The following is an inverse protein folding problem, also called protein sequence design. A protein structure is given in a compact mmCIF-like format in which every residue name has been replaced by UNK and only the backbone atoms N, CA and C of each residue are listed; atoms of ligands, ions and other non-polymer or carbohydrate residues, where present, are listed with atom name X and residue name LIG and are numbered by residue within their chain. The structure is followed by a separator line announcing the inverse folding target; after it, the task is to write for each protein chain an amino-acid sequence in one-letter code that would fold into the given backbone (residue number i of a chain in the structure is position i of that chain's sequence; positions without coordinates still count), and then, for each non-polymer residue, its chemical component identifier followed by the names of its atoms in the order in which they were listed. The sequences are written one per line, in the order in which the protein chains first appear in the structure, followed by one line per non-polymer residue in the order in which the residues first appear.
data_IF_542789578066
#
_entry.id   IF_542789578066
#
_cell.length_a   1.000
_cell.length_b   1.000
_cell.length_c   1.000
_cell.angle_alpha   90.00
_cell.angle_beta   90.00
_cell.angle_gamma   90.00
#
_symmetry.space_group_name_H-M   'P 1'
#
loop_
_entity.id
_entity.type
_entity.pdbx_description
1 polymer ?
#
# COMPACT_ATOMS: atom_id res chain seq x y z
N UNK A 1 -8.42 13.90 -22.08
CA UNK A 1 -9.46 13.45 -22.11
C UNK A 1 -9.13 11.72 -22.20
N UNK A 2 -8.86 11.80 -23.57
CA UNK A 2 -8.31 10.16 -24.32
C UNK A 2 -7.76 9.07 -23.48
N UNK A 3 -6.70 9.33 -22.67
CA UNK A 3 -5.69 8.78 -21.87
C UNK A 3 -6.49 8.28 -20.64
N UNK A 4 -6.56 9.10 -20.18
CA UNK A 4 -7.61 8.85 -19.01
C UNK A 4 -8.92 7.50 -19.21
N UNK A 5 -9.59 7.81 -20.07
CA UNK A 5 -10.58 6.76 -20.62
C UNK A 5 -10.25 5.10 -21.03
N UNK A 6 -8.80 5.58 -22.12
CA UNK A 6 -7.84 4.19 -22.19
C UNK A 6 -7.16 3.20 -21.02
N UNK A 7 -6.69 4.04 -19.86
CA UNK A 7 -6.47 3.36 -18.38
C UNK A 7 -7.78 2.87 -17.62
N UNK A 8 -8.95 3.86 -17.89
CA UNK A 8 -10.18 3.38 -17.07
C UNK A 8 -10.09 2.06 -17.94
N UNK A 9 -10.24 1.28 -18.99
CA UNK A 9 -10.66 0.35 -19.68
C UNK A 9 -9.95 -0.35 -19.46
N UNK A 10 -8.69 -0.45 -18.91
CA UNK A 10 -7.50 -1.50 -18.73
C UNK A 10 -8.08 -1.52 -17.24
N UNK A 11 -8.48 -0.67 -16.76
CA UNK A 11 -8.22 -1.14 -15.42
C UNK A 11 -9.74 -1.98 -15.10
N UNK A 12 -10.95 -1.69 -15.77
CA UNK A 12 -12.17 -2.54 -15.82
C UNK A 12 -11.61 -4.27 -16.79
N UNK A 13 -11.00 -3.80 -17.63
CA UNK A 13 -10.50 -5.39 -18.18
C UNK A 13 -9.68 -5.89 -17.39
N UNK A 14 -8.72 -5.21 -16.46
CA UNK A 14 -8.13 -6.08 -15.39
C UNK A 14 -8.89 -6.86 -14.52
N UNK A 15 -9.98 -5.73 -13.89
CA UNK A 15 -10.80 -6.51 -13.18
C UNK A 15 -11.56 -7.66 -13.34
N UNK A 16 -12.18 -7.50 -14.90
CA UNK A 16 -12.89 -8.57 -15.35
C UNK A 16 -12.09 -10.11 -15.18
N UNK A 17 -10.69 -9.95 -15.89
CA UNK A 17 -9.91 -10.81 -16.49
C UNK A 17 -9.42 -11.90 -15.07
N UNK A 18 -9.49 -10.84 -13.69
CA UNK A 18 -9.39 -11.87 -12.01
C UNK A 18 -10.43 -12.91 -12.15
N UNK A 19 -11.55 -12.89 -12.95
CA UNK A 19 -12.50 -13.97 -12.80
C UNK A 19 -12.42 -15.41 -13.83
N UNK A 20 -11.34 -15.03 -14.42
CA UNK A 20 -11.30 -15.76 -15.22
C UNK A 20 -9.65 -16.78 -14.86
N UNK A 21 -8.75 -16.74 -13.96
CA UNK A 21 -7.73 -16.86 -14.27
C UNK A 21 -7.88 -18.29 -12.88
N UNK A 22 -7.30 -19.28 -14.29
CA UNK A 22 -6.81 -20.69 -13.63
C UNK A 22 -5.85 -20.79 -13.58
N UNK A 23 -5.36 -20.42 -11.93
CA UNK A 23 -3.77 -20.75 -11.83
C UNK A 23 -3.38 -21.73 -11.29
N UNK A 24 -2.26 -22.47 -11.82
CA UNK A 24 -1.67 -23.96 -11.09
C UNK A 24 -0.74 -23.79 -9.97
N UNK A 25 -1.12 -24.45 -8.53
CA UNK A 25 -0.48 -24.05 -7.77
C UNK A 25 0.38 -26.04 -7.62
N UNK A 26 1.65 -25.89 -6.83
CA UNK A 26 2.12 -26.95 -6.81
C UNK A 26 1.56 -27.78 -5.43
N UNK A 27 1.05 -28.94 -5.27
CA UNK A 27 0.25 -29.12 -3.65
C UNK A 27 1.63 -29.84 -2.78
N UNK A 28 1.35 -29.26 -1.58
CA UNK A 28 2.22 -29.15 -0.86
C UNK A 28 1.67 -30.31 0.23
N UNK A 29 1.74 -31.78 0.33
CA UNK A 29 1.48 -32.69 0.78
C UNK A 29 0.80 -32.57 2.81
N UNK A 30 0.89 -31.59 3.27
CA UNK A 30 0.66 -31.34 4.79
C UNK A 30 0.21 -29.99 4.97
N UNK A 31 -0.56 -29.48 4.15
CA UNK A 31 -1.33 -28.27 4.15
C UNK A 31 -2.73 -28.82 4.82
N UNK A 32 -3.15 -28.47 5.67
CA UNK A 32 -4.57 -28.58 6.33
C UNK A 32 -5.61 -27.50 5.55
N UNK A 33 -6.80 -28.41 5.48
CA UNK A 33 -8.09 -27.92 4.45
C UNK A 33 -8.55 -26.41 5.10
N UNK A 34 -7.86 -25.38 5.40
CA UNK A 34 -8.54 -24.21 6.02
C UNK A 34 -9.62 -24.00 5.61
N UNK A 35 -11.20 -24.05 5.56
CA UNK A 35 -12.65 -23.69 5.43
C UNK A 35 -12.21 -22.08 4.87
N UNK A 36 -12.35 -21.95 3.65
CA UNK A 36 -12.80 -20.13 3.02
C UNK A 36 -13.88 -19.44 3.81
N UNK A 37 -14.62 -20.21 4.92
CA UNK A 37 -15.75 -19.31 5.54
C UNK A 37 -15.14 -19.30 6.86
N UNK A 38 -13.81 -19.85 7.61
CA UNK A 38 -13.05 -19.99 8.34
C UNK A 38 -12.06 -18.90 8.55
N UNK A 39 -11.43 -18.70 7.12
CA UNK A 39 -10.84 -17.70 7.06
C UNK A 39 -10.93 -15.93 7.29
N UNK A 40 -12.60 -16.11 6.81
CA UNK A 40 -12.89 -14.83 6.40
C UNK A 40 -13.73 -14.44 7.50
N UNK A 41 -14.11 -15.79 8.61
CA UNK A 41 -14.85 -15.33 10.59
C UNK A 41 -13.47 -14.74 11.09
N UNK A 42 -12.36 -15.49 10.89
CA UNK A 42 -11.20 -15.39 11.36
C UNK A 42 -10.31 -13.44 10.59
N UNK A 43 -10.94 -13.20 9.98
CA UNK A 43 -10.85 -11.59 9.49
C UNK A 43 -11.30 -10.60 9.92
N UNK A 44 -13.44 -11.40 10.11
CA UNK A 44 -14.30 -10.75 10.48
C UNK A 44 -14.40 -10.16 12.36
N UNK A 45 -13.53 -11.26 12.89
CA UNK A 45 -12.99 -11.06 14.26
C UNK A 45 -11.97 -10.27 14.68
N UNK A 46 -10.98 -9.93 13.60
CA UNK A 46 -10.04 -8.98 13.88
C UNK A 46 -10.06 -7.50 14.52
N UNK A 47 -9.34 -6.82 15.26
CA UNK A 47 -9.50 -5.74 15.71
C UNK A 47 -9.68 -4.71 14.70
N UNK A 48 -10.63 -3.48 14.65
CA UNK A 48 -10.95 -2.99 13.72
C UNK A 48 -9.94 -1.77 13.31
N UNK A 49 -9.18 -1.58 14.19
CA UNK A 49 -8.11 -0.54 13.96
C UNK A 49 -6.73 -1.47 14.19
N UNK A 50 -5.23 -1.39 12.70
CA UNK A 50 -5.33 -2.38 12.50
C UNK A 50 -4.00 -1.32 11.61
N UNK A 51 -2.72 -1.65 10.92
CA UNK A 51 -1.63 -1.41 10.59
C UNK A 51 -1.73 -1.03 8.85
N UNK A 52 -1.42 -0.27 7.87
CA UNK A 52 -1.69 -0.06 6.76
C UNK A 52 -0.56 -0.47 5.92
N UNK A 53 0.36 -0.08 6.46
CA UNK A 53 1.99 0.62 5.90
C UNK A 53 3.23 -0.23 7.04
N UNK A 54 4.27 0.39 7.31
CA UNK A 54 5.10 -0.33 8.01
C UNK A 54 4.97 0.75 8.97
N UNK A 55 5.18 0.51 9.84
CA UNK A 55 5.56 1.90 10.97
C UNK A 55 7.42 1.32 11.30
N UNK A 56 7.87 2.56 11.19
CA UNK A 56 9.31 2.91 11.63
C UNK A 56 9.82 4.28 12.20
N UNK A 57 10.96 3.80 12.95
CA UNK A 57 12.10 5.47 13.26
C UNK A 57 13.24 4.94 12.95
N UNK A 58 13.96 5.64 11.80
CA UNK A 58 15.15 5.44 11.41
C UNK A 58 16.11 6.61 11.45
N UNK A 59 17.22 6.62 11.73
CA UNK A 59 18.74 7.60 11.74
C UNK A 59 19.30 7.14 10.50
N UNK A 60 19.76 8.67 9.42
CA UNK A 60 20.55 8.38 8.11
C UNK A 60 21.27 8.68 8.82
N UNK A 61 22.62 8.45 8.19
CA UNK A 61 23.92 9.45 7.64
C UNK A 61 24.55 9.01 6.25
N UNK A 62 25.34 9.66 5.57
CA UNK A 62 25.92 9.72 5.10
C UNK A 62 26.77 8.69 4.88
N UNK A 63 27.28 7.72 3.49
CA UNK A 63 28.23 6.58 3.95
C UNK A 63 29.27 6.93 4.30
N UNK A 64 30.20 6.56 4.99
CA UNK A 64 31.40 6.86 5.26
C UNK A 64 31.87 8.26 5.98
N UNK A 65 30.43 9.11 6.46
CA UNK A 65 30.91 10.31 7.27
C UNK A 65 30.45 10.07 8.45
N UNK A 66 31.03 11.25 9.29
CA UNK A 66 30.54 11.37 10.71
C UNK A 66 29.27 12.33 10.54
N UNK A 67 28.61 11.82 11.68
CA UNK A 67 27.04 12.38 11.30
C UNK A 67 27.41 13.94 11.68
N UNK A 68 25.84 14.99 10.78
CA UNK A 68 26.15 15.93 11.35
C UNK A 68 24.83 16.77 10.92
N UNK A 69 24.44 18.36 11.00
CA UNK A 69 22.73 18.60 10.52
C UNK A 69 22.91 18.28 8.93
N UNK A 70 23.84 18.48 8.21
CA UNK A 70 24.69 18.78 6.49
C UNK A 70 23.84 17.31 6.31
N UNK A 71 24.44 16.49 7.15
CA UNK A 71 24.51 14.79 6.66
C UNK A 71 23.34 13.78 7.08
N UNK A 72 22.68 14.08 7.84
CA UNK A 72 22.24 12.94 9.04
C UNK A 72 20.58 13.66 9.06
N UNK A 73 20.07 12.77 9.17
CA UNK A 73 18.32 13.71 9.38
C UNK A 73 17.53 11.57 10.30
N UNK A 74 16.48 11.79 10.79
CA UNK A 74 15.52 11.38 10.93
C UNK A 74 14.59 11.25 9.70
N UNK A 75 14.00 9.97 9.37
CA UNK A 75 12.82 8.83 8.60
C UNK A 75 12.40 8.53 9.83
N UNK A 76 10.92 8.63 9.76
CA UNK A 76 10.13 7.83 10.56
C UNK A 76 8.06 7.75 9.31
N UNK A 77 8.37 6.80 9.50
CA UNK A 77 6.17 6.19 9.18
C UNK A 77 5.68 5.56 10.32
N UNK A 78 4.25 6.64 10.24
CA UNK A 78 3.36 5.84 11.06
C UNK A 78 2.20 5.73 9.85
N UNK A 79 1.41 4.58 10.18
CA UNK A 79 0.59 4.23 9.46
C UNK A 79 -0.55 2.74 9.50
N UNK A 80 -1.67 3.55 10.04
CA UNK A 80 -2.84 2.51 10.32
C UNK A 80 -4.08 2.85 9.22
N UNK A 81 -4.84 1.89 9.63
CA UNK A 81 -5.82 1.45 9.04
C UNK A 81 -7.27 1.10 9.82
N UNK A 82 -8.12 1.71 9.73
CA UNK A 82 -9.40 1.74 10.47
C UNK A 82 -10.94 0.91 9.43
N UNK A 83 -11.28 -0.19 9.91
CA UNK A 83 -12.17 -0.90 9.14
C UNK A 83 -13.46 -0.17 9.54
N UNK A 84 -14.12 -0.19 8.44
CA UNK A 84 -15.40 0.72 8.75
C UNK A 84 -16.80 -0.43 8.66
N UNK A 85 -16.70 -1.26 8.25
CA UNK A 85 -17.61 -2.50 7.54
C UNK A 85 -17.37 -3.40 9.14
N UNK A 86 -18.62 -3.78 9.49
CA UNK A 86 -19.11 -4.76 11.13
C UNK A 86 -18.78 -6.27 9.99
N UNK A 87 -18.88 -6.19 8.76
CA UNK A 87 -19.35 -7.48 8.42
C UNK A 87 -19.33 -7.32 7.20
N UNK A 88 -18.99 -8.43 5.67
CA UNK A 88 -18.60 -8.60 4.74
C UNK A 88 -19.45 -7.79 3.94
N UNK A 89 -19.14 -6.88 3.14
CA UNK A 89 -19.55 -6.33 2.20
C UNK A 89 -20.03 -6.87 0.84
N UNK A 90 -21.05 -6.96 0.05
CA UNK A 90 -21.10 -7.74 -1.29
C UNK A 90 -19.55 -8.01 -1.87
N UNK A 91 -19.93 -9.24 -2.50
CA UNK A 91 -18.60 -9.64 -3.27
C UNK A 91 -17.26 -9.73 -1.97
N UNK A 92 -17.52 -10.34 -0.68
CA UNK A 92 -16.77 -9.96 0.39
C UNK A 92 -15.37 -9.53 0.37
N UNK A 93 -15.95 -8.20 0.68
CA UNK A 93 -15.11 -6.67 0.60
C UNK A 93 -14.97 -6.34 1.89
N UNK A 94 -14.04 -5.61 2.14
CA UNK A 94 -13.73 -4.80 3.42
C UNK A 94 -13.45 -3.47 3.26
N UNK A 95 -14.06 -2.69 3.72
CA UNK A 95 -14.48 -1.00 3.35
C UNK A 95 -13.57 -0.92 4.63
N UNK A 96 -12.36 -0.01 4.35
CA UNK A 96 -11.39 1.28 5.52
C UNK A 96 -10.89 1.73 5.19
N UNK A 97 -10.62 3.29 6.24
CA UNK A 97 -9.62 4.19 5.71
C UNK A 97 -8.26 4.06 6.09
N UNK A 98 -7.63 4.46 6.10
CA UNK A 98 -6.37 4.67 6.08
C UNK A 98 -5.79 6.04 6.27
N UNK A 99 -4.85 5.87 7.15
CA UNK A 99 -3.25 7.18 7.23
C UNK A 99 -2.26 6.42 7.35
N UNK A 100 -1.47 7.43 6.70
CA UNK A 100 0.30 7.10 6.32
C UNK A 100 0.68 8.80 6.67
N UNK A 101 1.24 8.84 6.99
CA UNK A 101 2.83 10.13 7.29
C UNK A 101 3.74 9.85 7.39
N UNK A 102 4.78 10.06 6.25
CA UNK A 102 5.86 10.47 6.26
C UNK A 102 6.84 11.73 6.92
N UNK A 103 7.85 11.68 7.59
CA UNK A 103 8.19 12.53 8.02
C UNK A 103 9.73 12.41 7.98
N UNK A 104 10.31 13.79 7.61
CA UNK A 104 11.60 13.63 7.73
C UNK A 104 12.20 14.94 8.11
N UNK A 105 13.12 14.74 9.46
CA UNK A 105 12.84 15.59 10.86
C UNK A 105 15.00 15.88 11.30
N UNK A 106 15.08 16.79 10.65
CA UNK A 106 16.50 17.66 11.06
C UNK A 106 17.05 17.38 12.14
N UNK A 107 17.06 16.14 12.95
CA UNK A 107 17.11 16.09 14.50
C UNK A 107 18.36 16.84 14.57
N UNK A 108 19.55 17.04 13.99
CA UNK A 108 20.99 17.88 14.18
C UNK A 108 20.80 19.32 14.18
N UNK A 109 19.92 19.60 13.45
CA UNK A 109 19.86 20.85 12.87
C UNK A 109 19.33 22.11 14.45
N UNK A 110 19.57 23.00 14.73
CA UNK A 110 19.31 23.92 15.37
C UNK A 110 17.57 24.04 15.39
N UNK A 111 17.12 23.79 17.10
CA UNK A 111 15.61 23.88 17.20
C UNK A 111 15.03 22.34 16.29
N UNK A 112 15.70 21.78 15.70
CA UNK A 112 15.11 19.80 15.44
C UNK A 112 13.68 20.48 14.37
N UNK A 113 14.19 21.52 13.34
CA UNK A 113 12.83 21.33 12.45
C UNK A 113 12.47 20.29 11.37
N UNK A 114 11.63 19.83 11.12
CA UNK A 114 10.93 18.92 9.84
C UNK A 114 11.33 19.45 8.80
N UNK A 115 11.88 18.78 8.02
CA UNK A 115 12.54 19.12 6.95
C UNK A 115 11.22 18.81 5.81
N UNK A 116 10.41 17.61 5.73
CA UNK A 116 9.24 17.72 5.04
C UNK A 116 7.98 16.87 6.02
N UNK A 117 7.02 17.03 5.82
CA UNK A 117 5.92 16.17 6.01
C UNK A 117 5.40 15.63 5.01
N UNK A 118 4.93 14.09 4.71
CA UNK A 118 3.92 13.71 3.66
C UNK A 118 2.94 13.01 4.22
N UNK A 119 1.68 13.47 4.22
CA UNK A 119 0.05 13.09 4.69
C UNK A 119 -0.35 12.15 3.38
N UNK A 120 -0.51 10.95 3.76
CA UNK A 120 -1.42 10.28 2.79
C UNK A 120 -2.67 9.31 3.17
N UNK A 121 -4.03 10.17 3.51
CA UNK A 121 -5.17 9.31 3.75
C UNK A 121 -5.84 8.99 2.45
N UNK A 122 -6.70 7.89 2.82
CA UNK A 122 -7.45 7.36 1.63
C UNK A 122 -8.56 6.31 2.53
N UNK A 123 -9.42 6.36 1.36
CA UNK A 123 -10.17 4.76 1.76
C UNK A 123 -9.68 3.71 0.56
N UNK A 124 -9.94 2.17 0.94
CA UNK A 124 -10.09 1.17 0.85
C UNK A 124 -10.88 0.04 0.23
N UNK A 125 -11.16 -0.21 -0.84
CA UNK A 125 -11.89 -1.67 -0.76
C UNK A 125 -10.86 -2.71 -1.02
N UNK A 126 -11.01 -4.00 0.02
CA UNK A 126 -10.20 -4.95 -0.18
C UNK A 126 -11.04 -5.90 -0.20
N UNK A 127 -10.61 -7.45 -1.35
CA UNK A 127 -10.98 -8.51 -1.35
C UNK A 127 -10.06 -9.73 -1.01
N UNK A 128 -10.62 -10.36 -0.05
CA UNK A 128 -9.81 -11.73 -0.27
C UNK A 128 -10.07 -12.50 -1.12
N UNK A 129 -8.75 -12.88 -1.82
CA UNK A 129 -8.53 -14.25 -2.64
C UNK A 129 -8.25 -15.66 -2.26
N UNK A 130 -9.34 -16.22 -2.20
CA UNK A 130 -9.20 -17.98 -1.68
C UNK A 130 -9.79 -18.49 -3.01
N UNK A 131 -8.45 -19.61 -2.79
CA UNK A 131 -8.60 -20.59 -4.05
C UNK A 131 -8.55 -21.57 -3.22
N UNK A 132 -9.54 -23.08 -4.28
CA UNK A 132 -9.60 -24.92 -3.19
C UNK A 132 -9.38 -24.33 -1.78
N UNK A 133 -9.94 -23.62 -0.49
CA UNK A 133 -10.04 -23.19 0.49
C UNK A 133 -8.69 -22.91 1.00
N UNK A 134 -7.63 -22.27 0.37
CA UNK A 134 -6.40 -21.60 0.86
C UNK A 134 -6.44 -20.31 0.68
N UNK A 135 -6.11 -19.35 1.29
CA UNK A 135 -6.07 -18.17 0.95
C UNK A 135 -5.00 -17.53 0.07
N UNK A 136 -5.13 -17.04 -0.90
CA UNK A 136 -3.57 -17.06 -2.22
C UNK A 136 -3.77 -15.50 -2.09
N UNK A 137 -4.11 -14.10 -1.19
CA UNK A 137 -3.57 -13.43 -1.57
C UNK A 137 -5.06 -12.14 -1.12
N UNK A 138 -4.77 -10.91 -1.55
CA UNK A 138 -5.96 -10.19 -1.35
C UNK A 138 -5.58 -8.98 -2.65
N UNK A 139 -7.03 -8.42 -3.22
CA UNK A 139 -7.22 -7.45 -4.06
C UNK A 139 -7.66 -6.32 -3.20
N UNK A 140 -6.98 -4.67 -3.56
CA UNK A 140 -7.47 -3.86 -2.81
C UNK A 140 -7.65 -2.92 -3.88
N UNK A 141 -8.86 -2.00 -3.89
CA UNK A 141 -9.09 -0.97 -4.74
C UNK A 141 -8.71 0.47 -4.00
N UNK A 142 -8.26 1.13 -4.33
CA UNK A 142 -7.99 2.61 -3.32
C UNK A 142 -8.31 3.92 -3.84
N UNK A 143 -8.67 4.56 -3.16
CA UNK A 143 -8.68 6.06 -3.18
C UNK A 143 -7.71 6.82 -2.49
N UNK A 144 -6.88 7.59 -3.07
CA UNK A 144 -6.07 8.53 -2.20
C UNK A 144 -5.83 9.54 -2.54
N UNK A 145 -5.49 10.63 -1.12
CA UNK A 145 -4.57 11.82 -1.15
C UNK A 145 -3.46 11.52 -1.12
N UNK A 146 -2.21 12.20 -2.13
CA UNK A 146 -1.16 12.41 -0.49
C UNK A 146 -0.64 13.84 -1.08
N UNK A 147 -0.49 14.48 -0.21
CA UNK A 147 0.20 15.77 -0.47
C UNK A 147 1.34 16.29 0.94
N UNK A 148 1.76 17.00 0.96
CA UNK A 148 3.36 17.68 2.19
C UNK A 148 2.57 19.02 3.19
N UNK A 149 1.36 19.35 2.81
CA UNK A 149 0.45 20.43 3.70
C UNK A 149 1.28 21.49 3.89
N UNK A 150 2.22 22.00 2.40
CA UNK A 150 2.91 23.06 2.36
C UNK A 150 2.13 23.80 1.27
N UNK A 151 2.46 25.31 1.41
CA UNK A 151 1.50 26.47 0.62
C UNK A 151 2.41 26.93 -0.68
N UNK A 152 2.27 27.58 -1.50
CA UNK A 152 3.08 28.13 -2.44
C UNK A 152 3.87 27.52 -3.21
N UNK A 153 4.99 27.31 -3.41
CA UNK A 153 6.34 27.33 -4.54
C UNK A 153 6.89 25.52 -3.99
N UNK A 154 6.23 25.47 -2.55
CA UNK A 154 6.75 24.56 -1.68
C UNK A 154 5.50 23.30 -1.68
N UNK A 155 4.14 23.26 -2.16
CA UNK A 155 3.76 22.82 -1.85
C UNK A 155 3.47 21.56 -3.02
N UNK A 156 3.18 20.46 -2.80
CA UNK A 156 3.41 19.22 -3.38
C UNK A 156 1.87 18.36 -3.10
N UNK A 157 1.44 17.72 -4.35
CA UNK A 157 -0.14 17.38 -3.84
C UNK A 157 -0.48 16.47 -5.11
N UNK A 158 -1.00 15.21 -5.35
CA UNK A 158 -1.64 14.71 -5.90
C UNK A 158 -2.74 13.02 -5.49
N UNK A 159 -4.00 13.23 -6.27
CA UNK A 159 -4.54 11.94 -5.83
C UNK A 159 -4.57 10.66 -6.66
N UNK A 160 -4.79 9.72 -5.96
CA UNK A 160 -4.97 8.27 -6.96
C UNK A 160 -6.10 7.85 -6.89
N UNK A 161 -6.52 7.11 -8.33
CA UNK A 161 -7.73 5.77 -7.72
C UNK A 161 -6.25 4.72 -8.24
N UNK A 162 -6.22 3.37 -7.32
CA UNK A 162 -5.16 2.68 -7.68
C UNK A 162 -5.62 1.04 -7.03
N UNK A 163 -5.31 0.34 -7.96
CA UNK A 163 -5.32 -1.16 -7.64
C UNK A 163 -4.43 -2.29 -7.18
N UNK A 164 -3.95 -2.43 -6.02
CA UNK A 164 -3.11 -3.07 -5.58
C UNK A 164 -3.39 -4.73 -5.23
N UNK A 165 -2.68 -5.88 -5.32
CA UNK A 165 -2.64 -6.47 -5.32
C UNK A 165 -1.53 -8.02 -4.61
N UNK A 166 -1.69 -8.36 -3.44
CA UNK A 166 -0.67 -9.32 -3.01
C UNK A 166 -1.40 -10.44 -2.87
N UNK A 167 -0.18 -11.59 -3.58
CA UNK A 167 -0.13 -12.88 -3.69
C UNK A 167 0.74 -13.82 -2.49
N UNK A 168 0.59 -15.21 -2.33
CA UNK A 168 1.38 -15.59 -1.41
C UNK A 168 1.97 -16.99 -2.65
N UNK A 169 3.14 -16.77 -3.40
CA UNK A 169 3.44 -17.92 -4.13
C UNK A 169 3.91 -19.28 -3.18
N UNK A 170 4.83 -18.52 -2.00
CA UNK A 170 4.83 -20.27 -1.21
C UNK A 170 4.19 -19.64 0.28
N UNK A 171 4.45 -20.17 1.59
CA UNK A 171 3.91 -19.66 2.76
C UNK A 171 5.22 -18.75 3.18
N UNK A 172 6.43 -18.84 2.55
CA UNK A 172 7.71 -17.94 3.25
C UNK A 172 7.39 -16.76 2.10
N UNK A 173 7.06 -16.84 0.56
CA UNK A 173 7.49 -15.81 -0.35
C UNK A 173 5.72 -15.12 -0.57
N UNK A 174 5.70 -13.71 -0.27
CA UNK A 174 5.26 -12.68 -0.81
C UNK A 174 5.32 -11.81 -2.03
N UNK A 175 4.48 -12.07 -2.81
CA UNK A 175 4.79 -10.80 -4.32
C UNK A 175 3.42 -9.84 -4.18
N UNK A 176 3.62 -8.54 -4.44
CA UNK A 176 2.93 -7.55 -4.12
C UNK A 176 3.18 -6.42 -5.53
N UNK A 177 2.06 -6.04 -6.62
CA UNK A 177 2.09 -5.16 -6.40
C UNK A 177 0.96 -3.76 -6.90
N UNK A 178 0.80 -3.03 -7.01
CA UNK A 178 0.03 -1.84 -6.71
C UNK A 178 0.28 -0.68 -8.51
N UNK A 179 -0.82 -0.50 -9.01
CA UNK A 179 -1.08 0.62 -10.15
C UNK A 179 -1.80 1.59 -9.29
N UNK A 180 -1.67 2.47 -10.59
CA UNK A 180 -2.28 3.79 -9.50
C UNK A 180 -2.54 4.71 -11.36
N UNK A 181 -4.06 4.72 -11.56
CA UNK A 181 -4.10 6.25 -12.24
C UNK A 181 -4.26 7.22 -11.78
N UNK A 182 -3.22 8.24 -12.03
CA UNK A 182 -2.76 9.60 -11.36
C UNK A 182 -4.08 10.50 -11.72
N UNK A 183 -4.52 11.33 -10.53
CA UNK A 183 -5.82 12.46 -10.56
C UNK A 183 -4.46 13.82 -10.14
N UNK A 184 -3.88 14.29 -10.99
CA UNK A 184 -2.68 15.44 -10.82
C UNK A 184 -3.80 16.93 -10.96
N UNK A 185 -3.94 17.50 -9.76
CA UNK A 185 -4.90 18.55 -9.73
C UNK A 185 -3.69 19.96 -9.00
N UNK A 186 -2.39 19.39 -8.62
CA UNK A 186 -1.70 20.59 -8.11
C UNK A 186 -0.62 20.93 -9.37
N UNK A 187 -0.42 22.32 -9.43
CA UNK A 187 -0.03 22.74 -10.76
C UNK A 187 1.64 22.88 -10.61
N UNK A 188 2.14 22.47 -9.25
CA UNK A 188 3.46 22.35 -8.85
C UNK A 188 4.25 21.33 -8.71
N UNK A 189 3.79 20.41 -9.10
CA UNK A 189 4.64 18.97 -9.61
C UNK A 189 3.61 18.22 -10.78
N UNK A 190 3.11 18.88 -11.89
CA UNK A 190 2.39 18.49 -13.16
C UNK A 190 3.63 17.29 -13.64
N UNK A 191 4.98 17.45 -13.64
CA UNK A 191 5.90 16.29 -14.12
C UNK A 191 6.01 15.31 -13.01
N UNK A 192 5.08 15.00 -12.00
CA UNK A 192 5.49 13.94 -10.73
C UNK A 192 5.70 12.84 -11.26
N UNK A 193 5.11 11.84 -12.48
CA UNK A 193 4.74 10.86 -13.14
C UNK A 193 6.50 10.54 -13.68
N UNK A 194 7.00 11.73 -14.41
CA UNK A 194 8.73 11.38 -14.35
C UNK A 194 9.12 10.74 -13.66
N UNK A 195 8.71 11.01 -12.09
CA UNK A 195 9.58 10.21 -11.40
C UNK A 195 9.08 9.12 -10.56
N UNK A 196 7.93 9.43 -10.39
CA UNK A 196 7.18 8.85 -10.16
C UNK A 196 6.27 7.25 -10.10
N UNK A 197 6.25 7.14 -11.70
CA UNK A 197 5.87 6.58 -12.40
C UNK A 197 4.26 5.72 -12.16
N UNK A 198 4.00 5.11 -12.58
CA UNK A 198 2.38 4.24 -12.92
C UNK A 198 2.26 3.33 -12.41
N UNK A 199 2.94 2.37 -11.01
CA UNK A 199 2.99 1.07 -10.40
C UNK A 199 4.50 1.00 -9.52
N UNK A 200 4.15 0.15 -8.71
CA UNK A 200 5.41 -0.22 -7.86
C UNK A 200 4.91 -1.37 -7.51
N UNK A 201 6.24 -2.41 -7.63
CA UNK A 201 5.67 -4.06 -7.50
C UNK A 201 6.94 -4.43 -6.49
N UNK A 202 6.98 -5.55 -5.86
CA UNK A 202 7.75 -5.66 -4.36
C UNK A 202 7.56 -7.12 -3.91
N UNK A 203 8.22 -7.76 -2.98
CA UNK A 203 7.97 -8.87 -2.43
C UNK A 203 8.46 -9.33 -0.86
N UNK A 204 7.99 -9.93 -0.10
CA UNK A 204 8.50 -10.28 1.10
C UNK A 204 8.95 -11.66 1.16
N UNK A 205 9.86 -12.16 1.80
CA UNK A 205 10.53 -13.38 2.16
C UNK A 205 10.78 -13.20 3.41
N UNK A 206 10.57 -14.82 3.73
CA UNK A 206 10.47 -15.15 5.78
C UNK A 206 11.35 -16.51 5.65
N UNK A 207 13.04 -16.23 6.39
CA UNK A 207 13.39 -17.71 5.87
C UNK A 207 13.01 -18.33 7.16
N UNK A 208 12.83 -19.79 6.77
CA UNK A 208 12.45 -20.80 7.23
C UNK A 208 13.64 -21.35 9.14
N UNK A 209 15.32 -20.66 9.25
CA UNK A 209 15.67 -21.44 10.23
C UNK A 209 14.95 -21.43 11.34
N UNK A 210 14.99 -22.27 11.97
CA UNK A 210 14.55 -22.84 13.54
C UNK A 210 15.87 -22.95 13.97
#
# INVERSE_FOLDING_TARGET
MALVHRHIIVLVVSLLSTLAMTGQILHTPHQEKINADSIRADFDSRPYFGLYKDNYFTVGTAVNQKPSQYNSDVKFQVSFSQRLTRSVLPLHSYLFLYYSQKAFWNVFEESLPFHDLNFNPGIGLSKLVIMKGNLIGKLTLLLEHESNGRDGEASRSWNKISLSAAAFIDPQLMVHAKYWIPIIDGQQNRDILKYSGIYQAGFQAISTNK
#
